data_IF_026616624206
#
_entry.id   IF_026616624206
#
_cell.length_a   1.000
_cell.length_b   1.000
_cell.length_c   1.000
_cell.angle_alpha   90.00
_cell.angle_beta   90.00
_cell.angle_gamma   90.00
#
_symmetry.space_group_name_H-M   'P 1'
#
loop_
_entity.id
_entity.type
_entity.pdbx_description
1 polymer ?
#
# COMPACT_ATOMS: atom_id res chain seq x y z
N UNK A 1 -4.86 -11.31 -7.88
CA UNK A 1 -4.36 -12.27 -6.51
C UNK A 1 -3.47 -13.50 -7.60
N UNK A 2 -4.18 -14.27 -8.83
CA UNK A 2 -2.87 -15.10 -9.05
C UNK A 2 -2.05 -14.38 -10.00
N UNK A 3 -1.89 -13.33 -10.74
CA UNK A 3 -1.08 -12.96 -11.42
C UNK A 3 0.38 -12.72 -10.55
N UNK A 4 -0.07 -11.94 -9.38
CA UNK A 4 0.78 -11.31 -8.26
C UNK A 4 1.53 -12.70 -7.49
N UNK A 5 0.92 -13.25 -7.39
CA UNK A 5 1.71 -14.73 -6.68
C UNK A 5 2.45 -15.51 -7.53
N UNK A 6 2.09 -15.52 -9.15
CA UNK A 6 3.01 -16.28 -10.10
C UNK A 6 3.70 -15.69 -10.76
N UNK A 7 3.83 -14.15 -10.66
CA UNK A 7 4.97 -13.41 -11.14
C UNK A 7 5.64 -12.59 -10.10
N UNK A 8 5.17 -12.29 -8.70
CA UNK A 8 5.79 -11.65 -7.78
C UNK A 8 5.52 -10.25 -7.81
N UNK A 9 4.98 -10.12 -6.78
CA UNK A 9 4.51 -8.45 -6.39
C UNK A 9 5.36 -7.63 -7.02
N UNK A 10 7.24 -7.64 -6.63
CA UNK A 10 7.49 -6.80 -7.51
C UNK A 10 7.63 -6.67 -8.98
N UNK A 11 7.58 -7.41 -9.61
CA UNK A 11 7.50 -7.56 -10.92
C UNK A 11 6.01 -6.92 -11.40
N UNK A 12 5.41 -7.01 -10.73
CA UNK A 12 3.79 -6.53 -11.09
C UNK A 12 3.82 -5.24 -10.58
N UNK A 13 4.72 -4.86 -9.78
CA UNK A 13 4.65 -3.14 -9.38
C UNK A 13 5.69 -2.65 -10.53
N UNK A 14 6.97 -3.37 -10.94
CA UNK A 14 7.83 -2.24 -11.89
C UNK A 14 6.92 -2.37 -13.09
N UNK A 15 6.28 -3.16 -13.45
CA UNK A 15 5.48 -3.15 -14.73
C UNK A 15 4.22 -1.80 -14.75
N UNK A 16 3.29 -2.05 -13.48
CA UNK A 16 2.59 -1.03 -13.29
C UNK A 16 2.98 0.24 -13.11
N UNK A 17 4.36 0.76 -12.69
CA UNK A 17 5.26 1.66 -12.49
C UNK A 17 5.46 2.09 -13.73
N UNK A 18 6.14 1.36 -14.53
CA UNK A 18 6.07 1.91 -16.27
C UNK A 18 5.07 2.66 -17.49
N UNK A 19 3.99 1.77 -16.76
CA UNK A 19 2.64 1.93 -17.04
C UNK A 19 2.16 3.42 -16.68
N UNK A 20 2.01 3.78 -15.81
CA UNK A 20 1.16 4.80 -14.91
C UNK A 20 2.23 5.86 -14.61
N UNK A 21 3.63 5.86 -15.44
CA UNK A 21 4.17 6.87 -15.50
C UNK A 21 4.83 7.41 -17.19
N UNK A 22 4.00 6.93 -17.84
CA UNK A 22 4.31 7.20 -19.38
C UNK A 22 3.04 7.97 -20.16
N UNK A 23 3.63 9.36 -20.29
CA UNK A 23 2.77 10.09 -20.35
C UNK A 23 1.91 10.96 -19.30
N UNK A 24 2.77 10.67 -18.02
CA UNK A 24 1.59 11.37 -16.49
C UNK A 24 2.44 11.82 -15.93
N UNK A 25 2.31 12.85 -15.66
CA UNK A 25 2.77 14.20 -15.04
C UNK A 25 2.97 13.29 -13.25
N UNK A 26 1.53 12.95 -12.91
CA UNK A 26 1.40 12.56 -11.65
C UNK A 26 0.28 11.10 -11.32
N UNK A 27 0.48 10.64 -10.20
CA UNK A 27 0.24 9.05 -9.71
C UNK A 27 -0.64 9.58 -8.41
N UNK A 28 -2.10 9.10 -8.80
CA UNK A 28 -2.81 9.19 -7.34
C UNK A 28 -3.31 7.45 -7.03
N UNK A 29 -3.04 7.40 -5.77
CA UNK A 29 -3.02 6.15 -5.60
C UNK A 29 -4.41 6.19 -4.15
N UNK A 30 -5.22 5.22 -5.03
CA UNK A 30 -6.48 4.97 -3.96
C UNK A 30 -5.72 3.06 -3.65
N UNK A 31 -6.32 3.44 -2.13
CA UNK A 31 -6.25 1.79 -1.26
C UNK A 31 -7.51 1.93 -0.50
N UNK A 32 -8.09 0.66 -1.23
CA UNK A 32 -9.22 -0.41 -0.78
C UNK A 32 -8.46 -1.58 -0.22
N UNK A 33 -9.13 -1.25 1.13
CA UNK A 33 -8.53 -1.44 2.29
C UNK A 33 -9.04 -3.73 2.46
N UNK A 34 -10.11 -3.95 1.46
CA UNK A 34 -10.38 -5.29 0.68
C UNK A 34 -9.23 -5.87 0.30
N UNK A 35 -8.24 -5.27 -0.39
CA UNK A 35 -7.20 -6.03 -0.94
C UNK A 35 -6.37 -6.92 -0.38
N UNK A 36 -6.78 -7.02 1.31
CA UNK A 36 -5.96 -7.67 1.72
C UNK A 36 -6.93 -8.66 2.52
N UNK A 37 -6.02 -9.84 2.59
CA UNK A 37 -6.89 -11.12 3.05
C UNK A 37 -7.72 -10.83 4.42
N UNK A 38 -9.39 -11.40 4.70
CA UNK A 38 -9.81 -11.21 5.72
C UNK A 38 -9.53 -11.77 6.96
N UNK A 39 -8.50 -12.57 7.25
CA UNK A 39 -7.41 -12.99 8.47
C UNK A 39 -6.68 -11.82 8.84
N UNK A 40 -6.67 -10.25 7.79
CA UNK A 40 -5.97 -9.61 8.73
C UNK A 40 -6.50 -8.00 8.28
N UNK A 41 -7.51 -8.23 7.61
CA UNK A 41 -8.17 -6.82 7.36
C UNK A 41 -10.09 -7.29 7.88
N UNK A 42 -10.24 -7.86 8.62
CA UNK A 42 -11.86 -8.16 8.59
C UNK A 42 -13.51 -7.21 8.82
N UNK A 43 -12.73 -5.83 8.74
CA UNK A 43 -13.25 -4.77 8.89
C UNK A 43 -13.34 -3.99 7.87
N UNK A 44 -14.07 -4.86 6.70
CA UNK A 44 -14.53 -4.37 5.30
C UNK A 44 -16.23 -4.54 4.97
N UNK A 45 -16.41 -3.51 3.78
CA UNK A 45 -18.11 -4.69 3.16
C UNK A 45 -18.01 -5.61 2.22
N UNK A 46 -17.06 -5.78 2.06
CA UNK A 46 -16.57 -6.84 1.03
C UNK A 46 -15.61 -7.53 0.94
N UNK A 47 -15.30 -8.26 2.13
CA UNK A 47 -14.09 -9.55 2.60
C UNK A 47 -13.94 -10.31 1.08
N UNK A 48 -12.77 -10.65 0.64
CA UNK A 48 -12.50 -11.80 -0.21
C UNK A 48 -11.16 -12.16 -0.26
N UNK A 49 -11.38 -13.95 0.74
CA UNK A 49 -10.11 -14.75 0.69
C UNK A 49 -8.97 -14.77 -0.06
N UNK A 50 -7.81 -14.91 0.08
CA UNK A 50 -6.44 -15.59 -1.09
C UNK A 50 -6.24 -13.69 -1.14
N UNK A 51 -5.95 -12.94 -0.34
CA UNK A 51 -5.90 -11.36 -0.39
C UNK A 51 -4.32 -11.15 -0.38
N UNK A 52 -4.24 -10.26 -0.56
CA UNK A 52 -2.69 -9.71 0.31
C UNK A 52 -2.66 -9.97 1.66
N UNK A 53 -1.29 -10.29 2.24
CA UNK A 53 -0.64 -10.07 3.36
C UNK A 53 -0.90 -8.22 3.89
N UNK A 54 -0.88 -8.29 5.39
CA UNK A 54 -0.92 -6.85 5.51
C UNK A 54 0.79 -6.30 5.27
N UNK A 55 1.82 -7.02 4.91
CA UNK A 55 2.95 -7.09 5.11
C UNK A 55 3.45 -6.36 3.67
N UNK A 56 2.76 -6.96 2.33
CA UNK A 56 2.61 -6.98 1.37
C UNK A 56 2.10 -5.35 0.98
N UNK A 57 0.86 -5.29 1.65
CA UNK A 57 0.30 -4.24 1.33
C UNK A 57 0.89 -3.00 1.83
N UNK A 58 1.45 -3.02 2.65
CA UNK A 58 2.60 -1.67 3.32
C UNK A 58 4.00 -1.60 3.10
N UNK A 59 4.86 -2.68 2.45
CA UNK A 59 5.73 -2.55 1.42
C UNK A 59 5.31 -2.30 0.14
N UNK A 60 4.27 -2.87 -0.32
CA UNK A 60 3.28 -1.91 -1.59
C UNK A 60 3.06 -0.57 -1.42
N UNK A 61 2.63 -0.10 -0.94
CA UNK A 61 2.35 1.32 -0.34
C UNK A 61 3.78 2.38 -0.18
N UNK A 62 4.62 1.63 0.78
CA UNK A 62 5.75 2.33 0.71
C UNK A 62 6.81 2.38 -0.37
N UNK A 63 6.43 1.54 -1.59
CA UNK A 63 7.52 1.47 -2.47
C UNK A 63 6.57 2.31 -3.53
N UNK A 64 5.76 2.31 -3.82
CA UNK A 64 4.66 3.19 -4.82
C UNK A 64 5.38 5.30 -4.11
N UNK A 65 5.00 4.72 -2.89
CA UNK A 65 5.07 6.71 -2.82
C UNK A 65 6.72 6.93 -2.68
N UNK A 66 7.50 5.75 -3.05
CA UNK A 66 9.26 6.63 -2.82
C UNK A 66 9.73 6.50 -4.23
N UNK A 67 8.91 5.64 -4.96
CA UNK A 67 9.57 5.95 -6.44
C UNK A 67 8.73 6.84 -7.56
N UNK A 68 6.96 6.95 -7.20
CA UNK A 68 6.18 7.66 -8.42
C UNK A 68 5.81 9.05 -7.65
N UNK A 69 5.60 9.84 -8.86
CA UNK A 69 5.17 11.44 -8.59
C UNK A 69 3.75 11.21 -8.09
N UNK A 70 3.18 11.08 -6.65
CA UNK A 70 2.16 10.86 -5.89
C UNK A 70 1.37 12.26 -5.86
N UNK A 71 0.42 12.31 -6.11
CA UNK A 71 -0.49 13.64 -6.20
C UNK A 71 -1.33 13.66 -5.45
N UNK A 72 -2.14 12.77 -4.74
CA UNK A 72 -2.66 12.49 -3.73
C UNK A 72 -2.85 10.73 -3.23
N UNK A 73 -3.94 10.51 -2.29
CA UNK A 73 -3.76 9.35 -1.53
C UNK A 73 -5.31 9.01 -0.94
N UNK A 74 -6.60 8.08 -1.27
CA UNK A 74 -7.14 7.68 0.11
C UNK A 74 -7.06 6.91 0.52
N UNK A 75 -7.59 6.01 1.59
CA UNK A 75 -7.62 4.73 2.07
C UNK A 75 -9.24 4.49 2.21
N UNK A 76 -9.93 3.79 1.57
CA UNK A 76 -11.56 3.06 1.48
C UNK A 76 -11.70 1.95 2.38
N UNK A 77 -13.06 1.53 1.60
CA UNK A 77 -13.45 0.55 2.28
C UNK A 77 -13.31 -0.02 4.23
N UNK A 78 -12.58 1.32 4.87
CA UNK A 78 -12.80 0.44 6.23
C UNK A 78 -13.86 0.58 7.09
N UNK A 79 -14.08 -0.42 7.20
CA UNK A 79 -15.96 -0.37 8.52
C UNK A 79 -15.85 -1.03 9.42
N UNK A 80 -15.28 0.20 10.20
CA UNK A 80 -15.27 -0.35 11.83
C UNK A 80 -16.50 -1.20 12.34
N UNK A 81 -17.91 -1.07 11.52
CA UNK A 81 -18.70 -1.97 12.32
C UNK A 81 -18.79 -3.64 11.69
N UNK A 82 -17.74 -3.97 11.10
CA UNK A 82 -17.18 -5.38 10.63
C UNK A 82 -16.02 -5.25 11.30
N UNK A 83 -15.43 -4.47 11.68
CA UNK A 83 -13.89 -4.94 12.27
C UNK A 83 -13.68 -5.52 13.82
N UNK A 84 -12.33 -6.15 13.78
CA UNK A 84 -12.13 -7.03 15.05
C UNK A 84 -11.08 -6.51 15.92
N UNK A 85 -11.48 -5.63 17.15
CA UNK A 85 -10.32 -5.66 17.56
C UNK A 85 -9.16 -4.24 17.05
N UNK A 86 -10.29 -3.23 16.39
CA UNK A 86 -9.63 -2.47 15.34
C UNK A 86 -8.72 -3.01 14.19
N UNK A 87 -8.11 -4.17 14.24
CA UNK A 87 -7.21 -4.27 13.52
C UNK A 87 -7.16 -4.34 12.13
N UNK A 88 -7.99 -3.93 11.54
CA UNK A 88 -8.34 -2.98 9.93
C UNK A 88 -8.07 -1.22 9.87
N UNK A 89 -8.92 -1.03 11.07
CA UNK A 89 -8.35 0.41 11.45
C UNK A 89 -6.99 1.07 11.87
N UNK A 90 -6.23 0.02 12.56
CA UNK A 90 -4.73 -0.26 12.67
C UNK A 90 -4.06 -0.44 11.57
N UNK A 91 -4.68 -1.11 10.58
CA UNK A 91 -3.57 -1.70 9.45
C UNK A 91 -4.08 -0.29 8.84
N UNK A 92 -5.05 0.31 8.31
CA UNK A 92 -5.34 1.55 7.40
C UNK A 92 -4.52 2.95 8.57
N UNK A 93 -4.28 3.24 9.40
CA UNK A 93 -3.78 4.15 9.86
C UNK A 93 -2.08 3.71 9.54
N UNK A 94 -1.38 2.56 9.77
CA UNK A 94 0.05 2.16 9.16
C UNK A 94 -0.01 2.44 7.39
N UNK A 95 -1.09 1.79 6.92
CA UNK A 95 -1.07 2.28 5.53
C UNK A 95 -0.45 4.38 5.58
N UNK A 96 -1.23 4.54 6.21
CA UNK A 96 -1.05 6.18 5.88
C UNK A 96 0.16 6.74 6.60
N UNK A 97 0.82 6.25 7.60
CA UNK A 97 2.35 6.80 8.10
C UNK A 97 3.41 6.24 6.63
N UNK A 98 3.07 4.64 6.43
CA UNK A 98 4.07 4.50 5.17
C UNK A 98 4.14 5.23 4.22
N UNK A 99 2.57 5.73 3.63
CA UNK A 99 2.79 6.73 2.53
C UNK A 99 3.71 7.77 2.83
N UNK A 100 2.86 8.72 3.99
CA UNK A 100 3.84 9.67 3.98
C UNK A 100 5.02 9.64 4.68
N UNK A 101 5.46 8.97 4.91
CA UNK A 101 7.12 8.69 5.29
C UNK A 101 7.63 8.87 4.38
N UNK A 102 6.61 8.05 3.18
CA UNK A 102 7.71 7.71 2.19
C UNK A 102 7.49 8.81 1.14
N UNK A 103 6.36 9.84 1.12
CA UNK A 103 6.37 10.74 -0.09
C UNK A 103 7.93 11.85 0.68
N UNK A 104 8.01 11.77 2.25
CA UNK A 104 8.77 13.10 2.91
C UNK A 104 9.99 12.63 2.62
N UNK A 105 10.07 11.29 2.47
CA UNK A 105 11.90 10.60 2.33
C UNK A 105 12.39 11.14 1.01
N UNK A 106 11.39 10.37 0.02
CA UNK A 106 11.21 11.08 -1.55
C UNK A 106 11.67 12.51 -1.79
N UNK A 107 10.82 12.85 -1.14
CA UNK A 107 11.06 14.60 -0.82
C UNK A 107 12.77 15.25 -0.17
N UNK A 108 13.15 14.84 0.40
CA UNK A 108 14.37 15.09 1.35
C UNK A 108 15.32 14.88 0.56
N UNK A 109 15.38 13.64 -0.69
CA UNK A 109 16.35 12.80 -1.36
C UNK A 109 17.29 12.13 -0.93
N UNK A 110 16.91 11.81 0.53
CA UNK A 110 17.91 11.01 1.02
C UNK A 110 17.83 9.03 0.49
N UNK A 111 18.64 8.51 0.43
CA UNK A 111 18.51 7.17 -0.27
C UNK A 111 17.69 6.18 1.11
N UNK A 112 16.70 5.62 0.01
CA UNK A 112 16.01 4.45 0.80
C UNK A 112 16.81 3.15 0.96
N UNK A 113 16.92 2.75 2.34
CA UNK A 113 17.06 0.89 2.57
C UNK A 113 16.08 0.76 2.71
N UNK A 114 15.60 -0.92 1.95
CA UNK A 114 14.91 -1.91 2.21
C UNK A 114 14.47 -2.88 3.25
N UNK A 115 16.51 -2.85 3.65
CA UNK A 115 16.99 -3.45 4.96
C UNK A 115 16.61 -2.59 6.40
N UNK A 116 15.90 -1.32 6.10
CA UNK A 116 15.36 -0.30 7.57
C UNK A 116 14.30 0.19 7.41
N UNK A 117 13.35 -0.52 8.50
CA UNK A 117 12.21 0.45 8.44
C UNK A 117 12.16 1.46 8.54
N UNK A 118 10.86 2.51 7.91
CA UNK A 118 11.47 3.65 6.98
C UNK A 118 10.56 4.57 8.56
N UNK A 119 10.30 3.71 9.64
CA UNK A 119 9.53 4.51 10.89
C UNK A 119 10.88 4.07 11.85
N UNK A 120 11.74 3.66 11.90
CA UNK A 120 12.80 3.16 12.68
C UNK A 120 13.45 4.71 12.72
N UNK A 121 13.93 4.72 14.14
CA UNK A 121 14.60 6.30 14.28
C UNK A 121 15.95 5.85 14.63
#
# INVERSE_FOLDING_TARGET
>A
MTEIHNRGLNTVLDESFAILTNECDGVFLSVDIDVVDPGMAPGTGTPEPGGMTSRELLESVRRICLELPIVGIDIVEVAPAFDSADITAILANRVVLEALSAIAKRRSGEAYSPAQNLLDR
#
